data_IF_198639475610
#
_entry.id   IF_198639475610
#
_cell.length_a   1.000
_cell.length_b   1.000
_cell.length_c   1.000
_cell.angle_alpha   90.00
_cell.angle_beta   90.00
_cell.angle_gamma   90.00
#
_symmetry.space_group_name_H-M   'P 1'
#
loop_
_entity.id
_entity.type
_entity.pdbx_description
1 polymer ?
#
# COMPACT_ATOMS: atom_id res chain seq x y z
N UNK A 1 -3.40 19.11 -4.74
CA UNK A 1 -2.84 17.42 -5.79
C UNK A 1 -3.29 17.67 -6.62
N UNK A 2 -3.19 17.21 -7.72
CA UNK A 2 -4.69 17.01 -8.73
C UNK A 2 -3.82 15.30 -9.66
N UNK A 3 -4.24 14.80 -9.86
CA UNK A 3 -4.09 13.53 -10.45
C UNK A 3 -4.32 13.63 -11.95
N UNK A 4 -3.91 13.26 -12.64
CA UNK A 4 -4.15 12.74 -13.94
C UNK A 4 -4.79 12.17 -14.39
N UNK A 5 -5.93 11.88 -15.64
CA UNK A 5 -6.99 11.55 -15.76
C UNK A 5 -6.54 9.79 -16.20
N UNK A 6 -5.36 9.79 -16.55
CA UNK A 6 -4.70 8.46 -16.68
C UNK A 6 -3.70 7.94 -15.62
N UNK A 7 -3.66 7.27 -14.63
CA UNK A 7 -3.04 6.62 -13.60
C UNK A 7 -2.42 5.60 -13.58
N UNK A 8 -2.12 5.02 -12.73
CA UNK A 8 -1.59 3.75 -12.32
C UNK A 8 -1.94 2.74 -11.54
N UNK A 9 -2.60 1.94 -10.80
CA UNK A 9 -2.42 1.40 -9.84
C UNK A 9 -0.99 0.40 -9.81
N UNK A 10 -0.38 0.50 -8.78
CA UNK A 10 0.76 -0.25 -7.84
C UNK A 10 -0.12 -1.25 -6.82
N UNK A 11 0.47 -2.01 -7.31
CA UNK A 11 -0.17 -3.48 -6.14
C UNK A 11 1.02 -3.66 -5.89
N UNK A 12 1.02 -4.05 -4.31
CA UNK A 12 2.04 -4.91 -3.58
C UNK A 12 1.13 -5.93 -2.91
N UNK A 13 2.15 -7.03 -3.02
CA UNK A 13 1.64 -8.22 -2.34
C UNK A 13 2.38 -8.87 -1.29
N UNK A 14 2.41 -8.61 -0.12
CA UNK A 14 3.76 -8.90 1.14
C UNK A 14 2.76 -10.47 2.05
N UNK A 15 3.59 -10.87 2.82
CA UNK A 15 3.21 -11.18 3.84
C UNK A 15 2.76 -10.56 5.03
N UNK A 16 1.76 -10.78 6.39
CA UNK A 16 1.61 -9.45 7.45
C UNK A 16 2.58 -9.74 8.37
N UNK A 17 3.54 -11.11 8.32
CA UNK A 17 4.54 -11.11 9.14
C UNK A 17 5.89 -10.23 8.50
N UNK A 18 5.73 -9.91 7.80
CA UNK A 18 7.18 -9.07 7.23
C UNK A 18 7.44 -8.12 7.82
N UNK A 19 9.06 -7.65 7.98
CA UNK A 19 9.08 -6.56 8.64
C UNK A 19 10.40 -5.83 8.14
N UNK A 20 10.35 -4.89 8.52
CA UNK A 20 11.40 -3.39 7.74
C UNK A 20 11.76 -2.48 8.92
N UNK A 21 12.93 -2.63 9.61
CA UNK A 21 13.56 -1.72 10.82
C UNK A 21 12.26 -1.89 11.91
N UNK A 22 12.26 -3.23 12.10
CA UNK A 22 11.27 -3.65 13.53
C UNK A 22 10.05 -3.65 13.22
N UNK A 23 9.26 -2.50 12.21
CA UNK A 23 7.63 -2.28 12.09
C UNK A 23 7.37 -3.58 11.18
N UNK A 24 5.93 -3.52 10.98
CA UNK A 24 5.35 -4.60 9.87
C UNK A 24 5.49 -3.43 9.17
N UNK A 25 6.27 -4.47 7.55
CA UNK A 25 6.38 -4.09 6.08
C UNK A 25 5.07 -2.89 5.39
N UNK A 26 4.16 -3.17 5.56
CA UNK A 26 2.99 -2.91 5.01
C UNK A 26 2.47 -1.68 5.16
N UNK A 27 2.64 -1.27 6.82
CA UNK A 27 2.51 0.05 7.75
C UNK A 27 4.01 0.84 7.07
N UNK A 28 4.87 0.36 7.19
CA UNK A 28 6.00 1.38 6.59
C UNK A 28 5.98 1.46 5.58
N UNK A 29 5.38 0.67 4.28
CA UNK A 29 5.02 1.08 3.07
C UNK A 29 4.37 2.35 2.86
N UNK A 30 3.10 2.33 3.52
CA UNK A 30 2.10 2.94 3.85
C UNK A 30 2.16 4.34 4.35
N UNK A 31 2.98 4.23 5.12
CA UNK A 31 3.82 5.87 5.75
C UNK A 31 5.15 6.18 4.89
N UNK A 32 5.68 5.12 4.29
CA UNK A 32 6.61 6.14 3.02
C UNK A 32 6.20 6.63 1.91
N UNK A 33 5.03 5.97 1.40
CA UNK A 33 4.26 6.27 0.48
C UNK A 33 3.60 8.32 0.47
N UNK A 34 2.86 8.18 2.07
CA UNK A 34 2.60 9.56 2.32
C UNK A 34 3.87 10.24 2.24
N UNK A 35 4.94 9.86 2.82
CA UNK A 35 6.01 10.74 3.10
C UNK A 35 6.70 11.26 1.08
N UNK A 36 6.20 10.15 1.20
CA UNK A 36 7.18 10.51 -0.53
C UNK A 36 5.94 11.28 -1.26
N UNK A 37 4.62 11.91 -0.48
CA UNK A 37 3.95 12.59 -1.69
C UNK A 37 3.12 11.48 -2.36
N UNK A 38 2.65 10.46 -2.32
CA UNK A 38 1.74 9.21 -3.47
C UNK A 38 0.70 9.85 -3.13
N UNK A 39 -0.48 10.11 -4.00
CA UNK A 39 -1.71 10.33 -3.72
C UNK A 39 -2.60 9.48 -3.44
N UNK A 40 -2.69 8.25 -3.16
CA UNK A 40 -3.28 7.54 -2.01
C UNK A 40 -2.38 6.01 -2.21
N UNK A 41 -2.42 5.52 -0.65
CA UNK A 41 -2.62 4.20 -0.62
C UNK A 41 -3.26 3.36 0.56
N UNK A 42 -3.56 2.37 0.08
CA UNK A 42 -4.61 1.31 1.02
C UNK A 42 -3.70 0.04 1.11
N UNK A 43 -4.11 -0.48 2.33
CA UNK A 43 -3.50 -1.60 2.55
C UNK A 43 -5.18 -2.28 2.61
N UNK A 44 -4.76 -3.76 2.24
CA UNK A 44 -5.77 -4.73 2.26
C UNK A 44 -5.62 -6.08 3.15
N UNK A 45 -6.13 -7.15 4.19
CA UNK A 45 -5.68 -7.89 4.80
C UNK A 45 -6.57 -8.97 3.77
N UNK A 46 -5.49 -9.85 3.26
CA UNK A 46 -6.33 -10.69 2.52
C UNK A 46 -6.83 -12.21 3.99
N UNK A 47 -7.49 -13.18 3.05
CA UNK A 47 -8.07 -14.19 4.29
C UNK A 47 -7.27 -15.16 3.89
N UNK A 48 -6.61 -15.56 2.67
CA UNK A 48 -6.04 -16.81 1.91
C UNK A 48 -5.05 -16.27 0.90
N UNK A 49 -3.96 -16.58 0.71
CA UNK A 49 -3.15 -16.47 -0.09
C UNK A 49 -2.13 -17.95 -0.10
N UNK A 50 -1.04 -17.60 -1.78
CA UNK A 50 -0.36 -18.33 -2.01
C UNK A 50 0.63 -17.87 -3.49
N UNK A 51 1.67 -18.06 -3.01
CA UNK A 51 2.98 -16.95 -3.64
C UNK A 51 4.07 -17.91 -4.08
N UNK A 52 4.88 -17.18 -4.72
CA UNK A 52 6.11 -17.93 -5.31
C UNK A 52 6.90 -18.99 -4.39
N UNK A 53 6.87 -18.75 -3.26
CA UNK A 53 7.67 -19.83 -2.36
C UNK A 53 6.40 -20.56 -1.84
N UNK A 54 5.30 -21.17 -2.35
CA UNK A 54 4.22 -22.48 -2.45
C UNK A 54 4.70 -22.59 -1.05
N UNK A 55 3.64 -22.10 -0.04
CA UNK A 55 2.84 -22.31 1.35
C UNK A 55 1.82 -21.87 1.17
N UNK A 56 -0.06 -22.66 0.94
CA UNK A 56 -0.97 -22.76 1.26
C UNK A 56 -1.24 -21.38 2.31
N UNK A 57 -1.51 -20.46 2.48
CA UNK A 57 -1.84 -19.77 3.85
C UNK A 57 -3.12 -20.15 3.84
N UNK A 58 -3.53 -20.88 4.29
CA UNK A 58 -5.07 -21.51 5.54
C UNK A 58 -5.13 -20.83 6.75
N UNK A 59 -6.40 -20.35 7.48
CA UNK A 59 -6.35 -20.49 8.73
C UNK A 59 -6.96 -21.65 9.12
N UNK A 60 -6.37 -23.29 9.49
CA UNK A 60 -6.79 -24.33 9.76
C UNK A 60 -5.49 -25.44 10.85
N UNK A 61 -6.45 -25.14 11.87
CA UNK A 61 -5.39 -26.24 13.15
C UNK A 61 -4.30 -27.25 13.33
N UNK A 62 -3.49 -27.53 12.00
CA UNK A 62 -2.23 -27.56 12.19
C UNK A 62 -1.60 -27.63 11.27
N UNK A 63 -0.20 -25.71 11.92
CA UNK A 63 0.68 -25.63 11.80
C UNK A 63 1.28 -25.49 9.78
N UNK A 64 0.31 -25.09 9.13
CA UNK A 64 0.37 -24.37 8.03
C UNK A 64 -0.99 -23.23 7.69
N UNK A 65 0.19 -22.05 8.34
CA UNK A 65 -0.47 -21.25 7.49
C UNK A 65 -0.57 -19.97 8.73
N UNK A 66 0.77 -19.24 9.14
CA UNK A 66 0.13 -18.00 10.17
C UNK A 66 0.54 -15.81 9.31
N UNK A 67 1.03 -16.62 7.97
CA UNK A 67 1.50 -15.14 7.97
C UNK A 67 0.39 -14.87 6.40
N UNK A 68 -0.85 -14.62 6.98
CA UNK A 68 -1.78 -13.86 5.64
C UNK A 68 -1.16 -13.15 5.03
N UNK A 69 -1.78 -12.38 3.47
CA UNK A 69 -1.20 -11.86 2.87
C UNK A 69 -1.83 -10.35 2.65
N UNK A 70 -1.02 -9.57 2.59
CA UNK A 70 -1.42 -8.29 2.80
C UNK A 70 -1.52 -7.43 1.65
N UNK A 71 -2.24 -6.54 1.01
CA UNK A 71 -2.27 -6.48 -0.55
C UNK A 71 -2.43 -4.47 -0.32
N UNK A 72 -1.41 -4.15 -0.73
CA UNK A 72 -0.75 -2.75 -0.74
C UNK A 72 -0.98 -2.24 -2.12
N UNK A 73 -1.95 -1.50 -2.02
CA UNK A 73 -2.46 -0.24 -3.39
C UNK A 73 -2.24 0.98 -3.12
N UNK A 74 -1.72 1.47 -4.14
CA UNK A 74 -1.49 3.17 -4.84
C UNK A 74 -1.23 3.66 -5.78
N UNK A 75 -1.85 4.68 -5.93
CA UNK A 75 -2.59 5.42 -7.19
C UNK A 75 -1.80 6.82 -7.51
N UNK A 76 -1.52 6.53 -8.16
CA UNK A 76 -0.74 7.95 -8.78
C UNK A 76 -0.42 7.52 -10.26
N UNK A 77 0.17 8.97 -10.69
CA UNK A 77 1.35 8.62 -11.95
C UNK A 77 2.00 8.09 -11.93
N UNK A 78 2.64 7.25 -13.21
CA UNK A 78 2.97 6.57 -13.28
C UNK A 78 5.12 6.86 -12.62
N UNK A 79 5.33 7.70 -12.77
CA UNK A 79 6.82 7.95 -12.55
C UNK A 79 6.83 8.32 -11.28
N UNK A 80 5.75 8.66 -10.54
CA UNK A 80 5.44 8.72 -8.56
C UNK A 80 5.55 7.69 -8.31
N UNK A 81 4.77 6.55 -8.56
CA UNK A 81 4.71 5.44 -8.37
C UNK A 81 6.05 4.12 -8.77
N UNK A 82 6.81 4.93 -9.87
CA UNK A 82 7.98 4.20 -10.02
C UNK A 82 9.13 4.34 -9.08
N UNK A 83 9.19 6.21 -9.25
CA UNK A 83 10.02 6.31 -8.24
C UNK A 83 9.92 6.23 -6.63
N UNK A 84 9.26 5.90 -6.42
CA UNK A 84 8.47 5.01 -4.92
C UNK A 84 8.50 3.56 -4.89
N UNK A 85 8.70 2.99 -6.20
CA UNK A 85 8.99 1.48 -6.06
C UNK A 85 10.56 1.48 -5.98
N UNK A 86 11.25 2.31 -6.12
CA UNK A 86 12.94 2.55 -5.91
C UNK A 86 13.24 2.58 -4.65
N UNK A 87 12.34 3.47 -4.08
CA UNK A 87 12.86 3.74 -2.58
C UNK A 87 12.13 2.59 -1.67
N UNK A 88 11.53 1.85 -2.00
CA UNK A 88 11.16 0.73 -1.18
C UNK A 88 11.53 -0.48 -1.37
N UNK A 89 11.92 -1.14 -2.95
CA UNK A 89 12.76 -2.05 -3.26
C UNK A 89 13.49 -2.81 -2.12
N UNK A 90 14.22 -2.14 -1.74
CA UNK A 90 15.41 -2.62 -1.07
C UNK A 90 14.56 -2.98 -0.19
N UNK A 91 13.60 -2.75 0.47
CA UNK A 91 12.82 -3.50 1.72
C UNK A 91 12.29 -4.87 1.59
N UNK A 92 11.57 -4.71 0.19
CA UNK A 92 10.70 -6.04 -0.54
C UNK A 92 11.66 -7.25 -0.72
N UNK A 93 11.35 -8.15 -0.10
CA UNK A 93 12.80 -9.04 0.10
C UNK A 93 12.04 -10.39 -0.86
N UNK A 94 10.30 -10.71 -0.66
CA UNK A 94 9.97 -11.34 -0.97
C UNK A 94 8.64 -11.09 -1.65
N UNK A 95 7.51 -11.33 -2.47
CA UNK A 95 5.86 -10.87 -2.59
C UNK A 95 5.78 -10.74 -4.24
N UNK A 96 5.14 -10.34 -4.87
CA UNK A 96 4.68 -9.26 -6.07
C UNK A 96 4.23 -8.40 -6.14
N UNK A 97 4.87 -7.83 -7.19
CA UNK A 97 4.42 -6.07 -7.55
C UNK A 97 3.79 -6.00 -8.61
N UNK A 98 2.97 -5.62 -9.01
CA UNK A 98 2.37 -5.44 -10.11
C UNK A 98 1.65 -3.87 -10.54
N UNK A 99 1.83 -3.25 -11.73
CA UNK A 99 1.40 -1.81 -12.05
C UNK A 99 -0.15 -2.43 -13.48
N UNK A 100 -0.81 -1.55 -12.98
CA UNK A 100 -2.21 -1.55 -13.69
C UNK A 100 -2.85 -0.12 -14.52
N UNK A 101 -2.68 -0.19 -15.86
CA UNK A 101 -3.14 0.78 -15.92
C UNK A 101 -4.65 1.51 -15.76
N UNK A 102 -4.74 2.55 -14.99
CA UNK A 102 -6.44 2.83 -14.91
C UNK A 102 -6.88 4.78 -15.42
N UNK A 103 -7.93 4.71 -15.26
CA UNK A 103 -8.51 6.09 -16.02
C UNK A 103 -9.05 6.17 -14.30
N UNK A 104 -8.49 7.41 -14.01
CA UNK A 104 -8.88 8.26 -12.76
C UNK A 104 -9.81 9.28 -13.18
N UNK A 105 -11.16 9.01 -12.53
CA UNK A 105 -12.40 9.97 -12.74
C UNK A 105 -12.94 10.69 -11.42
N UNK A 106 -12.11 10.92 -10.56
CA UNK A 106 -12.36 11.44 -9.65
C UNK A 106 -11.10 10.87 -8.37
N UNK A 107 -10.42 13.05 -8.16
CA UNK A 107 -10.01 12.91 -7.00
C UNK A 107 -10.40 13.84 -6.10
N UNK A 108 -10.55 13.47 -4.55
CA UNK A 108 -10.77 15.24 -4.12
C UNK A 108 -10.04 14.85 -2.27
N UNK A 109 -9.31 15.59 -1.98
CA UNK A 109 -8.95 15.95 -0.89
C UNK A 109 -10.01 16.80 -0.87
N UNK A 110 -10.46 16.23 1.04
CA UNK A 110 -12.05 17.03 1.66
C UNK A 110 -11.45 18.01 2.02
N UNK A 111 -12.08 19.21 2.34
CA UNK A 111 -11.34 20.41 2.43
C UNK A 111 -11.32 20.08 4.26
N UNK A 112 -10.07 20.29 4.26
CA UNK A 112 -9.00 20.17 5.29
C UNK A 112 -9.55 21.69 5.99
N UNK A 113 -10.84 21.33 7.08
CA UNK A 113 -11.34 22.61 7.68
C UNK A 113 -9.79 23.91 8.16
N UNK A 114 -10.39 24.76 7.37
CA UNK A 114 -10.00 26.17 8.38
C UNK A 114 -10.34 25.88 9.37
N UNK A 115 -9.40 26.36 10.51
CA UNK A 115 -9.65 26.88 11.68
C UNK A 115 -11.37 27.04 11.75
N UNK A 116 -11.55 26.08 13.08
CA UNK A 116 -12.53 27.01 14.29
C UNK A 116 -11.53 27.43 15.04
N UNK A 117 -11.64 28.70 14.77
CA UNK A 117 -11.03 29.65 16.18
C UNK A 117 -12.47 29.88 16.44
N UNK A 118 -13.29 29.31 17.82
CA UNK A 118 -14.29 29.95 18.82
C UNK A 118 -13.11 29.80 20.03
N UNK A 119 -12.16 31.52 20.98
CA UNK A 119 -12.91 32.21 21.01
C UNK A 119 -14.51 31.60 21.73
N UNK A 120 -14.55 31.16 22.52
CA UNK A 120 -14.42 31.72 24.60
C UNK A 120 -16.26 32.14 24.32
N UNK A 121 -16.78 31.30 25.82
CA UNK A 121 -16.26 32.55 27.07
C UNK A 121 -15.36 32.10 28.33
#
# INVERSE_FOLDING_TARGET
MELPQEGYLLRIIIGESDRYGGRPLYEWIVLKAREAGVAGATAVRGMMGYGANSRIKTASILRLSEDLPVIIELVDDRRVLEDFLELIEPALREGLVTFEKMHIRMYRAGRSGRAVQSENP
#
